data_IF_716377622125
#
_entry.id   IF_716377622125
#
_cell.length_a   1.000
_cell.length_b   1.000
_cell.length_c   1.000
_cell.angle_alpha   90.00
_cell.angle_beta   90.00
_cell.angle_gamma   90.00
#
_symmetry.space_group_name_H-M   'P 1'
#
loop_
_entity.id
_entity.type
_entity.pdbx_description
1 polymer ?
#
# COMPACT_ATOMS: atom_id res chain seq x y z
N UNK A 1 -23.69 -40.50 -25.84
CA UNK A 1 -22.45 -40.34 -24.79
C UNK A 1 -22.95 -39.11 -24.24
N UNK A 2 -23.16 -38.76 -22.33
CA UNK A 2 -23.27 -37.40 -22.09
C UNK A 2 -22.06 -36.89 -21.52
N UNK A 3 -22.11 -35.51 -21.70
CA UNK A 3 -21.13 -34.66 -21.24
C UNK A 3 -20.60 -34.82 -19.63
N UNK A 4 -19.47 -34.44 -19.38
CA UNK A 4 -19.30 -33.64 -18.06
C UNK A 4 -19.25 -32.72 -18.01
N UNK A 5 -19.73 -32.30 -16.74
CA UNK A 5 -19.78 -30.39 -15.87
C UNK A 5 -18.45 -30.66 -15.05
N UNK A 6 -17.72 -29.20 -14.90
CA UNK A 6 -16.69 -29.37 -14.73
C UNK A 6 -16.31 -29.29 -12.89
N UNK A 7 -17.86 -29.46 -12.63
CA UNK A 7 -17.74 -29.06 -10.55
C UNK A 7 -18.46 -30.27 -10.25
N UNK A 8 -18.24 -31.57 -10.14
CA UNK A 8 -18.90 -32.32 -9.16
C UNK A 8 -17.84 -32.87 -8.45
N UNK A 9 -17.78 -32.57 -6.91
CA UNK A 9 -17.11 -33.49 -5.66
C UNK A 9 -17.99 -34.75 -5.17
N UNK A 10 -18.00 -35.95 -5.59
CA UNK A 10 -18.97 -36.93 -4.87
C UNK A 10 -18.09 -37.00 -3.53
N UNK A 11 -18.86 -36.69 -2.43
CA UNK A 11 -18.96 -37.17 -0.76
C UNK A 11 -19.21 -37.97 -0.22
N UNK A 12 -18.21 -39.55 -0.58
CA UNK A 12 -18.85 -40.66 0.43
C UNK A 12 -18.31 -40.26 1.69
N UNK A 13 -19.36 -40.70 2.41
CA UNK A 13 -19.71 -40.04 4.27
C UNK A 13 -17.99 -40.59 4.74
N UNK A 14 -17.84 -39.85 5.98
CA UNK A 14 -17.11 -39.96 7.21
C UNK A 14 -17.05 -38.98 8.18
N UNK A 15 -17.72 -38.26 9.37
CA UNK A 15 -17.49 -36.98 9.93
C UNK A 15 -16.15 -36.69 10.01
N UNK A 16 -15.90 -35.78 9.32
CA UNK A 16 -14.73 -35.09 10.12
C UNK A 16 -15.76 -33.07 10.09
N UNK A 17 -15.37 -32.79 11.18
CA UNK A 17 -15.96 -31.39 11.57
C UNK A 17 -14.37 -30.56 11.12
N UNK A 18 -14.59 -30.37 9.33
CA UNK A 18 -13.25 -29.31 8.62
C UNK A 18 -14.14 -28.06 9.63
N UNK A 19 -13.42 -27.62 10.33
CA UNK A 19 -13.36 -26.05 9.96
C UNK A 19 -13.03 -25.63 9.11
N UNK A 20 -13.58 -25.19 7.91
CA UNK A 20 -13.23 -24.32 6.71
C UNK A 20 -13.08 -23.08 7.42
N UNK A 21 -11.34 -22.74 7.53
CA UNK A 21 -11.47 -21.10 7.52
C UNK A 21 -11.70 -20.88 6.16
N UNK A 22 -13.04 -20.57 6.13
CA UNK A 22 -13.09 -19.20 5.04
C UNK A 22 -12.03 -18.50 5.14
N UNK A 23 -11.41 -18.19 4.48
CA UNK A 23 -10.42 -16.81 4.69
C UNK A 23 -11.25 -15.75 3.64
N UNK A 24 -12.22 -14.93 4.08
CA UNK A 24 -12.87 -13.93 3.69
C UNK A 24 -11.56 -13.15 3.03
N UNK A 25 -11.57 -12.87 1.95
CA UNK A 25 -10.57 -12.01 1.13
C UNK A 25 -11.80 -10.41 1.79
N UNK A 26 -10.83 -9.45 2.33
CA UNK A 26 -11.18 -8.03 2.99
C UNK A 26 -11.29 -6.82 1.41
N UNK A 27 -12.42 -6.38 0.84
CA UNK A 27 -12.14 -5.29 0.83
C UNK A 27 -12.51 -4.33 1.23
N UNK A 28 -11.84 -2.99 1.26
CA UNK A 28 -11.64 -2.09 2.08
C UNK A 28 -11.61 -0.41 1.24
N UNK A 29 -12.73 0.67 1.50
CA UNK A 29 -12.69 2.00 0.92
C UNK A 29 -12.37 2.79 1.97
N UNK A 30 -11.26 3.39 1.83
CA UNK A 30 -11.19 4.40 2.14
C UNK A 30 -10.97 5.80 1.46
N UNK A 31 -11.77 7.17 2.29
CA UNK A 31 -11.85 8.29 1.29
C UNK A 31 -11.89 9.43 2.38
N UNK A 32 -10.78 9.91 2.34
CA UNK A 32 -9.97 11.24 3.27
C UNK A 32 -10.19 12.64 2.00
N UNK A 33 -9.75 13.81 2.56
CA UNK A 33 -9.64 15.09 2.29
C UNK A 33 -8.19 14.94 2.51
N UNK A 34 -7.53 15.64 1.34
CA UNK A 34 -6.14 15.78 2.02
C UNK A 34 -5.34 16.95 0.69
N UNK A 35 -4.76 18.10 1.22
CA UNK A 35 -4.18 18.94 1.22
C UNK A 35 -2.54 19.09 1.58
N UNK A 36 -1.38 19.26 0.78
CA UNK A 36 -0.36 19.57 0.52
C UNK A 36 -0.15 21.14 0.53
N UNK A 37 0.41 21.85 1.32
CA UNK A 37 1.07 23.20 1.07
C UNK A 37 2.44 23.05 1.33
N UNK A 38 2.70 24.20 1.16
CA UNK A 38 4.66 24.56 1.42
C UNK A 38 4.85 26.07 2.09
N UNK A 39 3.24 26.36 2.15
CA UNK A 39 3.07 27.99 2.88
C UNK A 39 4.27 28.79 1.91
N UNK A 40 3.90 28.78 0.66
CA UNK A 40 5.03 29.60 -0.32
C UNK A 40 6.47 29.47 -0.37
N UNK A 41 6.93 28.50 0.30
CA UNK A 41 8.74 28.43 0.15
C UNK A 41 9.09 28.02 -1.05
N UNK A 42 8.63 27.90 -1.88
CA UNK A 42 8.83 27.41 -3.39
C UNK A 42 9.45 25.30 -2.98
N UNK A 43 9.37 24.87 -2.03
CA UNK A 43 10.63 24.07 -1.46
C UNK A 43 9.10 22.77 -0.89
N UNK A 44 8.90 21.28 -1.00
CA UNK A 44 8.50 20.24 -0.77
C UNK A 44 9.23 19.48 0.03
N UNK A 45 8.60 18.73 0.84
CA UNK A 45 9.46 17.51 1.98
C UNK A 45 8.43 17.20 2.40
N UNK A 46 8.45 15.92 3.03
CA UNK A 46 9.61 14.81 1.83
C UNK A 46 7.87 13.65 1.52
N UNK A 47 6.53 14.20 1.71
CA UNK A 47 5.43 13.33 1.71
C UNK A 47 4.58 12.80 2.75
N UNK A 48 3.43 11.67 2.36
CA UNK A 48 2.86 11.19 3.39
C UNK A 48 2.19 10.45 2.81
N UNK A 49 2.20 8.86 3.94
CA UNK A 49 2.08 7.45 3.17
C UNK A 49 0.80 7.34 3.51
N UNK A 50 -0.26 6.75 2.50
CA UNK A 50 -1.58 5.83 3.51
C UNK A 50 -0.97 4.49 3.41
N UNK A 51 -1.13 3.64 4.53
CA UNK A 51 -0.25 1.96 4.72
C UNK A 51 -1.32 1.01 5.61
N UNK A 52 -0.98 -0.13 5.42
CA UNK A 52 -1.51 -1.03 5.95
C UNK A 52 -0.18 -1.83 6.69
N UNK A 53 -0.39 -2.17 7.51
CA UNK A 53 0.41 -2.65 8.12
C UNK A 53 -0.01 -4.00 9.34
N UNK A 54 0.84 -4.94 9.94
CA UNK A 54 0.58 -5.45 11.08
C UNK A 54 0.31 -4.83 12.24
N UNK A 55 -1.02 -5.59 12.86
CA UNK A 55 -1.24 -4.32 14.43
C UNK A 55 -0.10 -3.97 15.22
N UNK A 56 -0.05 -3.49 15.93
CA UNK A 56 1.21 -3.54 17.32
C UNK A 56 2.56 -3.46 16.21
N UNK A 57 2.84 -3.14 15.19
CA UNK A 57 4.14 -2.65 14.21
C UNK A 57 5.09 -1.65 15.55
N UNK A 58 5.77 -1.62 15.45
CA UNK A 58 6.46 -0.58 16.75
C UNK A 58 7.42 0.68 15.67
N UNK A 59 6.78 1.66 15.98
CA UNK A 59 7.58 2.64 15.28
C UNK A 59 8.59 2.74 15.36
N UNK A 60 9.44 3.11 14.14
CA UNK A 60 11.19 2.81 13.65
C UNK A 60 11.82 3.84 14.77
N UNK A 61 12.93 3.93 15.30
CA UNK A 61 13.71 5.13 15.30
C UNK A 61 14.16 5.56 14.23
N UNK A 62 14.40 6.96 14.06
CA UNK A 62 15.20 7.70 12.59
C UNK A 62 14.81 6.86 11.61
N UNK A 63 13.37 7.09 11.13
CA UNK A 63 12.18 7.15 10.46
C UNK A 63 11.68 8.43 9.77
N UNK A 64 12.14 9.24 10.68
CA UNK A 64 11.81 10.49 10.15
C UNK A 64 12.15 10.67 8.45
N UNK A 65 11.67 12.09 7.54
CA UNK A 65 11.91 12.31 6.05
C UNK A 65 11.30 11.46 5.19
N UNK A 66 11.99 10.92 4.48
CA UNK A 66 11.82 9.83 3.37
C UNK A 66 11.88 9.07 3.76
N UNK A 67 11.84 8.47 4.39
CA UNK A 67 10.91 7.23 5.39
C UNK A 67 9.75 7.24 5.69
N UNK A 68 9.31 8.05 5.55
CA UNK A 68 7.72 8.80 5.77
C UNK A 68 7.05 8.18 7.14
N UNK A 69 8.15 7.76 8.18
CA UNK A 69 7.99 7.19 9.53
C UNK A 69 7.17 5.94 9.80
N UNK A 70 7.70 5.11 8.28
CA UNK A 70 7.63 3.76 8.36
C UNK A 70 8.64 2.87 8.23
N UNK A 71 9.67 2.95 7.06
CA UNK A 71 10.79 2.32 7.48
C UNK A 71 12.24 3.12 8.49
N UNK A 72 12.93 2.31 8.32
CA UNK A 72 14.72 3.39 8.79
C UNK A 72 15.71 2.87 7.57
N UNK A 73 16.60 3.30 7.67
CA UNK A 73 17.81 2.64 6.61
C UNK A 73 18.07 1.40 6.41
N UNK A 74 18.01 0.64 7.72
CA UNK A 74 18.27 -0.77 7.65
C UNK A 74 16.99 -1.87 7.11
N UNK A 75 15.65 -1.23 7.33
CA UNK A 75 14.19 -1.86 6.58
C UNK A 75 14.00 -1.28 5.49
N UNK A 76 14.27 -0.18 4.98
CA UNK A 76 13.75 0.80 3.68
C UNK A 76 13.94 -0.18 2.38
N UNK A 77 14.55 -1.52 2.46
CA UNK A 77 14.70 -2.74 1.39
C UNK A 77 14.65 -3.57 1.77
N UNK A 78 14.42 -4.25 3.07
CA UNK A 78 14.28 -5.71 3.80
C UNK A 78 13.33 -6.43 2.87
N UNK A 79 12.45 -5.82 2.19
CA UNK A 79 11.00 -6.68 0.97
C UNK A 79 10.40 -7.27 2.02
N UNK A 80 9.80 -8.66 1.63
CA UNK A 80 8.58 -8.88 2.10
C UNK A 80 8.41 -9.30 3.90
N UNK A 81 9.63 -8.85 4.96
CA UNK A 81 9.93 -9.05 5.98
C UNK A 81 9.13 -7.94 6.79
N UNK A 82 9.23 -6.71 5.91
CA UNK A 82 8.09 -5.50 6.81
C UNK A 82 6.68 -5.55 6.39
N UNK A 83 6.12 -6.33 5.60
CA UNK A 83 4.62 -6.74 5.47
C UNK A 83 3.86 -5.44 5.33
N UNK A 84 4.80 -4.20 5.13
CA UNK A 84 3.41 -3.01 4.77
C UNK A 84 3.46 -3.08 3.21
N UNK A 85 2.06 -2.72 2.94
CA UNK A 85 1.79 -1.98 1.74
C UNK A 85 1.43 -0.51 1.83
N UNK A 86 1.38 0.21 1.02
CA UNK A 86 1.50 2.04 1.50
C UNK A 86 1.12 2.51 -0.18
N UNK A 87 0.79 3.41 -0.25
CA UNK A 87 0.06 4.51 -1.24
C UNK A 87 0.66 5.47 -0.38
N UNK A 88 1.77 6.28 -1.38
CA UNK A 88 2.60 7.26 -1.05
C UNK A 88 2.10 8.87 -2.06
N UNK A 89 2.07 9.69 -1.56
CA UNK A 89 2.25 11.05 -2.09
C UNK A 89 3.14 11.41 -1.78
N UNK A 90 4.42 11.40 -2.70
CA UNK A 90 6.39 11.77 -2.49
C UNK A 90 6.73 12.68 -2.89
N UNK A 91 6.83 14.18 -2.54
CA UNK A 91 6.98 15.39 -3.18
C UNK A 91 8.55 15.59 -2.68
N UNK A 92 9.39 14.86 -2.92
CA UNK A 92 10.64 15.10 -3.02
C UNK A 92 11.59 13.80 -3.30
N UNK A 93 12.32 13.77 -4.27
CA UNK A 93 12.98 12.95 -4.78
C UNK A 93 14.29 12.49 -4.12
N UNK A 94 14.12 11.30 -3.16
CA UNK A 94 15.14 10.29 -2.96
C UNK A 94 15.84 9.50 -4.09
N UNK A 95 17.34 9.90 -4.45
CA UNK A 95 18.02 8.83 -6.06
C UNK A 95 17.78 7.74 -5.83
N UNK A 96 18.04 7.32 -4.28
CA UNK A 96 18.01 5.88 -3.99
C UNK A 96 17.19 4.71 -3.94
N UNK A 97 16.10 5.40 -4.23
CA UNK A 97 14.59 4.33 -4.28
C UNK A 97 13.86 5.26 -4.85
N UNK A 98 13.46 6.47 -5.49
CA UNK A 98 12.58 7.11 -6.18
C UNK A 98 12.77 7.35 -7.48
N UNK A 99 11.92 6.92 -8.10
CA UNK A 99 11.93 8.02 -9.91
C UNK A 99 12.55 9.07 -9.61
N UNK A 100 12.82 9.95 -10.80
CA UNK A 100 13.55 11.18 -10.57
C UNK A 100 12.55 12.44 -10.94
N UNK A 101 11.35 11.91 -10.13
CA UNK A 101 10.33 13.09 -10.47
C UNK A 101 9.67 13.07 -9.05
N UNK A 102 8.62 13.47 -8.69
CA UNK A 102 7.41 13.71 -7.43
C UNK A 102 6.89 12.89 -8.11
N UNK A 103 6.08 12.61 -7.45
CA UNK A 103 5.14 11.10 -7.76
C UNK A 103 3.82 10.80 -6.24
N UNK A 104 2.94 9.97 -6.98
CA UNK A 104 2.43 8.82 -6.20
C UNK A 104 2.89 7.86 -6.52
N UNK A 105 2.81 6.90 -5.80
CA UNK A 105 3.27 5.67 -5.42
C UNK A 105 2.80 4.44 -4.90
N UNK A 106 2.68 3.37 -5.26
CA UNK A 106 2.28 2.34 -4.49
C UNK A 106 3.44 1.23 -4.41
N UNK A 107 3.57 1.44 -2.89
CA UNK A 107 4.67 0.27 -2.71
C UNK A 107 4.39 -0.99 -1.48
N UNK A 108 5.43 -2.02 -1.90
CA UNK A 108 5.28 -3.08 -1.49
C UNK A 108 6.24 -3.24 -0.49
N UNK A 109 6.31 -3.33 0.70
CA UNK A 109 6.96 -3.71 1.88
C UNK A 109 8.34 -2.88 1.87
N UNK A 110 8.58 -1.61 1.34
CA UNK A 110 9.75 -1.28 1.13
C UNK A 110 9.63 0.73 0.66
N UNK A 111 10.50 1.39 0.72
CA UNK A 111 10.28 2.98 -0.20
C UNK A 111 10.07 2.57 -1.66
N UNK A 112 10.65 1.59 -2.60
CA UNK A 112 10.77 1.51 -3.63
C UNK A 112 9.46 1.50 -4.32
N UNK A 113 8.71 2.29 -4.86
CA UNK A 113 7.68 1.93 -5.61
C UNK A 113 7.49 0.71 -6.32
N UNK A 114 6.44 0.06 -6.25
CA UNK A 114 6.53 -1.11 -7.52
C UNK A 114 5.63 -0.15 -9.00
N UNK A 115 4.88 0.77 -8.56
CA UNK A 115 4.31 1.25 -9.50
C UNK A 115 4.01 2.53 -9.08
N UNK A 116 4.03 3.62 -10.06
CA UNK A 116 4.17 4.88 -9.82
C UNK A 116 3.59 5.98 -10.92
N UNK A 117 2.76 7.14 -10.57
CA UNK A 117 2.58 8.58 -11.54
C UNK A 117 3.50 9.20 -11.04
N UNK A 118 3.97 10.34 -12.16
CA UNK A 118 4.22 11.14 -12.12
C UNK A 118 3.43 12.48 -11.25
N UNK A 119 3.40 13.10 -10.10
CA UNK A 119 2.78 13.71 -9.39
C UNK A 119 3.61 15.35 -9.48
N UNK A 120 3.01 16.41 -9.67
CA UNK A 120 3.59 17.76 -9.18
C UNK A 120 2.99 18.54 -8.48
N UNK A 121 2.98 17.96 -7.21
CA UNK A 121 2.65 19.06 -5.92
C UNK A 121 2.41 20.55 -6.14
N UNK A 122 2.97 21.12 -6.76
CA UNK A 122 3.13 22.64 -6.87
C UNK A 122 2.15 23.19 -7.81
N UNK A 123 1.21 22.44 -8.88
CA UNK A 123 0.26 22.63 -9.61
C UNK A 123 -1.07 22.47 -8.37
N UNK A 124 -1.37 21.62 -7.44
CA UNK A 124 -2.35 21.80 -6.39
C UNK A 124 -1.68 22.14 -4.85
N UNK A 125 -0.68 22.90 -4.56
CA UNK A 125 -0.59 23.57 -3.66
C UNK A 125 -1.49 24.21 -2.19
N UNK A 126 -1.87 24.06 -1.72
CA UNK A 126 -3.49 24.07 -0.89
C UNK A 126 -4.30 23.52 -1.25
N UNK A 127 -4.54 23.07 -2.54
CA UNK A 127 -5.63 22.33 -2.83
C UNK A 127 -6.07 21.44 -1.91
N UNK A 128 -7.53 21.49 -1.89
CA UNK A 128 -7.86 20.05 -1.27
C UNK A 128 -8.19 19.19 -2.65
N UNK A 129 -8.05 17.79 -2.67
CA UNK A 129 -8.04 16.87 -2.84
C UNK A 129 -9.05 15.98 -1.95
N UNK A 130 -10.21 15.10 -3.00
CA UNK A 130 -10.41 13.96 -2.38
C UNK A 130 -10.45 12.79 -3.10
N UNK A 131 -9.54 11.64 -2.81
CA UNK A 131 -9.14 10.45 -2.95
C UNK A 131 -9.89 9.32 -2.58
N UNK A 132 -10.19 8.56 -3.34
CA UNK A 132 -10.25 6.68 -2.60
C UNK A 132 -9.62 5.97 -3.21
N UNK A 133 -9.21 5.41 -2.23
CA UNK A 133 -8.31 4.22 -2.03
C UNK A 133 -8.88 3.13 -1.39
N UNK A 134 -8.81 1.99 -2.89
CA UNK A 134 -9.14 0.49 -2.48
C UNK A 134 -8.06 -0.43 -2.27
N UNK A 135 -7.97 -0.75 -1.01
CA UNK A 135 -7.65 -1.57 -1.38
C UNK A 135 -8.09 -3.42 -1.10
N UNK A 136 -7.61 -4.39 -2.05
CA UNK A 136 -8.49 -5.90 -2.35
C UNK A 136 -7.08 -6.88 -1.65
N UNK A 137 -8.17 -7.50 -1.04
CA UNK A 137 -7.01 -8.66 -0.73
C UNK A 137 -6.94 -9.72 -1.61
N UNK A 138 -6.53 -10.05 -2.30
CA UNK A 138 -6.94 -11.36 -3.29
C UNK A 138 -6.15 -13.05 -2.90
N UNK A 139 -5.04 -12.92 -2.00
CA UNK A 139 -4.00 -14.13 -1.44
C UNK A 139 -3.94 -13.60 0.19
N UNK A 140 -3.78 -14.21 1.29
CA UNK A 140 -3.28 -14.03 2.41
C UNK A 140 -1.68 -13.39 2.17
N UNK A 141 -1.84 -12.19 2.30
CA UNK A 141 -0.14 -10.97 2.11
C UNK A 141 -0.33 -10.44 0.81
N UNK A 142 -1.55 -10.39 -0.19
CA UNK A 142 -1.55 -9.99 -1.55
C UNK A 142 -2.22 -8.67 -0.99
N UNK A 143 -2.28 -7.70 -1.57
CA UNK A 143 -2.76 -6.33 -1.31
C UNK A 143 -3.09 -5.62 -2.89
N UNK A 144 -3.76 -5.42 -3.89
CA UNK A 144 -4.03 -4.65 -4.94
C UNK A 144 -4.70 -3.47 -4.14
N UNK A 145 -4.05 -2.14 -4.80
CA UNK A 145 -4.88 -0.92 -4.70
C UNK A 145 -5.65 -0.48 -5.53
N UNK A 146 -6.69 -0.04 -5.99
CA UNK A 146 -7.15 0.15 -7.63
C UNK A 146 -7.98 1.83 -7.07
#
# INVERSE_FOLDING_TARGET
MPSLSPYGILSRGGKRTSRSVFCSLLTTTTRFPLAIDNDGSGLYDDGIAFFLAPAGMPILPNSGGGFLGLFNASMASEGPRNRIVMVEFNTYVNPEFDPPVHHIGINKNGLSSVVYTSWDPSLHSGDRCSGGLQFHEQEPQSVLVI
#
